data_IF_957463961823
#
_entry.id   IF_957463961823
#
_cell.length_a   1.000
_cell.length_b   1.000
_cell.length_c   1.000
_cell.angle_alpha   90.00
_cell.angle_beta   90.00
_cell.angle_gamma   90.00
#
_symmetry.space_group_name_H-M   'P 1'
#
loop_
_entity.id
_entity.type
_entity.pdbx_description
1 polymer ?
#
# COMPACT_ATOMS: atom_id res chain seq x y z
N UNK A 1 -9.50 -12.89 28.57
CA UNK A 1 -8.59 -11.60 27.96
C UNK A 1 -9.04 -11.57 26.92
N UNK A 2 -9.89 -10.32 26.76
CA UNK A 2 -10.51 -10.08 25.38
C UNK A 2 -9.20 -9.48 24.59
N UNK A 3 -8.44 -10.00 23.52
CA UNK A 3 -7.55 -9.80 22.80
C UNK A 3 -8.01 -9.03 21.35
N UNK A 4 -8.40 -7.60 22.22
CA UNK A 4 -9.04 -6.64 20.75
C UNK A 4 -8.12 -6.73 19.51
N UNK A 5 -8.47 -7.45 18.76
CA UNK A 5 -7.59 -6.89 17.56
C UNK A 5 -7.24 -5.09 17.29
N UNK A 6 -6.02 -5.35 17.63
CA UNK A 6 -5.18 -4.19 17.23
C UNK A 6 -4.35 -3.97 16.20
N UNK A 7 -5.36 -4.30 15.29
CA UNK A 7 -5.46 -4.39 13.32
C UNK A 7 -5.71 -3.33 12.91
N UNK A 8 -5.93 -2.24 13.63
CA UNK A 8 -6.21 -0.71 13.44
C UNK A 8 -5.69 0.23 14.01
N UNK A 9 -4.33 0.95 13.29
CA UNK A 9 -3.69 2.32 13.61
C UNK A 9 -4.59 3.07 13.77
N UNK A 10 -5.65 3.30 15.04
CA UNK A 10 -6.52 4.40 14.74
C UNK A 10 -5.89 5.80 13.77
N UNK A 11 -4.91 5.98 13.48
CA UNK A 11 -4.13 7.65 12.70
C UNK A 11 -3.48 6.74 11.67
N UNK A 12 -4.23 5.35 10.73
CA UNK A 12 -3.93 4.56 9.46
C UNK A 12 -5.33 4.77 9.23
N UNK A 13 -5.52 5.16 7.89
CA UNK A 13 -6.93 5.19 7.57
C UNK A 13 -6.78 3.48 6.43
N UNK A 14 -7.81 2.78 7.11
CA UNK A 14 -8.10 1.47 6.14
C UNK A 14 -8.15 2.14 4.76
N UNK A 15 -7.65 0.89 3.61
CA UNK A 15 -7.59 1.01 2.01
C UNK A 15 -8.46 -0.67 1.76
N UNK A 16 -9.28 -0.58 0.98
CA UNK A 16 -10.30 -1.68 0.42
C UNK A 16 -9.22 -2.11 -0.77
N UNK A 17 -8.90 -2.93 -1.01
CA UNK A 17 -8.01 -3.57 -2.50
C UNK A 17 -8.88 -4.96 -2.72
N UNK A 18 -8.58 -5.12 -3.98
CA UNK A 18 -8.87 -6.44 -4.68
C UNK A 18 -7.88 -7.64 -3.74
N UNK A 19 -9.02 -9.62 -3.70
CA UNK A 19 -8.00 -10.36 -2.97
C UNK A 19 -7.32 -10.32 -3.73
N UNK A 20 -6.78 -10.53 -4.95
CA UNK A 20 -5.59 -10.75 -5.56
C UNK A 20 -4.73 -9.58 -5.36
N UNK A 21 -4.50 -8.26 -5.48
CA UNK A 21 -4.14 -7.10 -4.98
C UNK A 21 -3.15 -7.55 -3.58
N UNK A 22 -4.24 -8.23 -2.64
CA UNK A 22 -4.22 -8.83 -0.90
C UNK A 22 -3.14 -9.69 -1.19
N UNK A 23 -3.68 -10.57 -2.00
CA UNK A 23 -2.42 -11.55 -2.14
C UNK A 23 -1.07 -11.32 -2.62
N UNK A 24 -0.53 -10.36 -3.05
CA UNK A 24 0.60 -10.14 -4.15
C UNK A 24 1.50 -9.42 -3.21
N UNK A 25 0.63 -8.30 -1.78
CA UNK A 25 1.11 -7.17 -1.08
C UNK A 25 1.65 -8.58 0.22
N UNK A 26 0.55 -9.66 0.59
CA UNK A 26 1.58 -10.98 1.43
C UNK A 26 2.43 -11.38 0.61
N UNK A 27 2.60 -11.65 -0.68
CA UNK A 27 3.74 -12.53 -1.09
C UNK A 27 5.17 -11.73 -1.17
N UNK A 28 4.74 -10.18 -1.12
CA UNK A 28 5.52 -9.01 -1.24
C UNK A 28 6.41 -9.01 0.42
N UNK A 29 5.60 -9.34 1.21
CA UNK A 29 6.07 -9.15 2.69
C UNK A 29 7.07 -10.62 2.72
N UNK A 30 6.49 -11.67 2.14
CA UNK A 30 7.12 -12.56 2.60
C UNK A 30 8.37 -12.92 2.30
N UNK A 31 7.89 -12.26 1.30
CA UNK A 31 9.83 -12.19 0.50
C UNK A 31 10.66 -10.97 0.97
N UNK A 32 10.02 -10.17 1.39
CA UNK A 32 10.85 -8.72 1.92
C UNK A 32 11.19 -8.59 3.36
N UNK A 33 10.27 -9.72 4.13
CA UNK A 33 10.49 -9.80 5.36
C UNK A 33 10.00 -8.20 6.10
N UNK A 34 9.16 -7.61 5.71
CA UNK A 34 8.38 -6.46 6.06
C UNK A 34 7.54 -6.72 6.23
N UNK A 35 6.48 -5.71 7.50
CA UNK A 35 5.19 -5.54 7.55
C UNK A 35 4.54 -5.35 6.43
N UNK A 36 2.84 -5.68 6.26
CA UNK A 36 2.35 -5.42 5.18
C UNK A 36 1.88 -4.71 5.14
N UNK A 37 1.91 -3.87 6.00
CA UNK A 37 1.66 -1.66 5.76
C UNK A 37 2.85 -1.03 5.12
N UNK A 38 3.85 -1.82 5.77
CA UNK A 38 5.08 -1.10 4.76
C UNK A 38 5.36 -1.24 3.44
N UNK A 39 4.70 -2.70 3.19
CA UNK A 39 4.64 -3.01 1.98
C UNK A 39 3.59 -2.12 1.29
N UNK A 40 2.52 -1.64 1.37
CA UNK A 40 1.27 -1.64 0.87
C UNK A 40 1.78 0.32 0.82
N UNK A 41 2.39 0.65 1.73
CA UNK A 41 2.24 2.00 1.83
C UNK A 41 3.81 2.24 0.96
N UNK A 42 4.86 1.94 0.71
CA UNK A 42 5.49 1.84 -0.30
C UNK A 42 5.33 1.61 -1.95
N UNK A 43 4.23 1.11 -2.37
CA UNK A 43 3.39 0.66 -3.18
C UNK A 43 2.36 1.71 -3.53
N UNK A 44 1.91 2.16 -2.84
CA UNK A 44 1.23 3.03 -2.90
C UNK A 44 2.04 4.53 -3.60
N UNK A 45 2.89 5.22 -2.46
CA UNK A 45 3.72 5.82 -3.04
C UNK A 45 4.26 6.03 -4.20
N UNK A 46 4.96 4.94 -4.82
CA UNK A 46 5.32 5.10 -6.02
C UNK A 46 4.67 4.52 -6.97
N UNK A 47 2.80 3.98 -7.10
CA UNK A 47 2.38 4.48 -7.90
C UNK A 47 1.75 5.92 -8.28
N UNK A 48 1.41 6.61 -6.90
CA UNK A 48 1.28 8.38 -7.05
C UNK A 48 2.59 8.76 -7.76
N UNK A 49 3.27 8.50 -7.54
CA UNK A 49 4.36 9.20 -8.16
C UNK A 49 4.70 8.71 -9.42
N UNK A 50 4.67 8.02 -9.88
CA UNK A 50 4.36 6.97 -11.40
C UNK A 50 3.19 7.73 -12.15
N UNK A 51 1.76 8.52 -11.56
CA UNK A 51 1.13 8.88 -12.08
C UNK A 51 1.31 10.44 -12.07
N UNK A 52 1.53 11.34 -11.40
CA UNK A 52 2.18 12.56 -11.26
C UNK A 52 3.13 12.82 -12.39
N UNK A 53 4.16 12.04 -12.82
CA UNK A 53 5.67 11.97 -13.87
C UNK A 53 4.81 11.76 -15.05
N UNK A 54 3.44 11.02 -14.94
CA UNK A 54 2.83 10.77 -16.11
C UNK A 54 2.13 12.32 -17.00
N UNK A 55 1.29 12.71 -15.94
CA UNK A 55 0.99 13.66 -15.95
C UNK A 55 1.46 14.93 -16.42
N UNK A 56 2.50 15.58 -15.60
CA UNK A 56 3.73 16.33 -15.78
C UNK A 56 4.17 15.79 -17.22
N UNK A 57 4.40 14.49 -18.32
CA UNK A 57 5.17 14.53 -19.46
C UNK A 57 4.08 14.73 -20.36
N UNK A 58 2.60 14.89 -19.95
CA UNK A 58 1.37 15.02 -20.61
C UNK A 58 0.90 16.84 -20.80
N UNK A 59 1.62 17.23 -20.39
CA UNK A 59 1.34 18.92 -20.49
C UNK A 59 2.23 19.23 -21.50
N UNK A 60 1.82 20.33 -22.78
CA UNK A 60 2.32 20.58 -23.75
C UNK A 60 2.84 21.79 -23.51
N UNK A 61 4.22 22.13 -23.54
CA UNK A 61 4.87 23.56 -23.23
C UNK A 61 4.33 24.84 -23.67
#
# INVERSE_FOLDING_TARGET
>A
MNETNDMVDPKKKPIYVSANTHALLVAATEHSGQKLWVVADRAIREAVKQMERRAEASQPS
#
